data_IF_590221125607
#
_entry.id   IF_590221125607
#
_cell.length_a   1.000
_cell.length_b   1.000
_cell.length_c   1.000
_cell.angle_alpha   90.00
_cell.angle_beta   90.00
_cell.angle_gamma   90.00
#
_symmetry.space_group_name_H-M   'P 1'
#
loop_
_entity.id
_entity.type
_entity.pdbx_description
1 polymer ?
#
# COMPACT_ATOMS: atom_id res chain seq x y z
N UNK A 1 0.36 6.53 -2.75
CA UNK A 1 0.25 7.57 -1.93
C UNK A 1 -1.38 7.67 -1.61
N UNK A 2 -1.51 7.68 -0.37
CA UNK A 2 -3.08 7.91 -0.18
C UNK A 2 -3.58 9.20 0.59
N UNK A 3 -4.09 10.66 0.24
CA UNK A 3 -4.23 11.34 1.04
C UNK A 3 -5.16 11.87 1.70
N UNK A 4 -6.12 12.04 3.00
CA UNK A 4 -6.84 12.55 3.21
C UNK A 4 -7.00 13.99 3.92
N UNK A 5 -7.77 14.74 4.68
CA UNK A 5 -7.72 15.61 4.98
C UNK A 5 -6.53 15.83 6.53
N UNK A 6 -6.65 14.68 7.09
CA UNK A 6 -6.27 14.87 8.51
C UNK A 6 -5.13 13.86 8.65
N UNK A 7 -4.55 12.77 7.60
CA UNK A 7 -3.79 11.64 7.71
C UNK A 7 -3.31 11.34 6.12
N UNK A 8 -2.28 10.37 5.89
CA UNK A 8 -1.71 10.29 4.76
C UNK A 8 -1.31 8.49 5.17
N UNK A 9 -1.61 7.84 4.18
CA UNK A 9 -0.89 6.52 3.83
C UNK A 9 0.26 6.08 2.78
N UNK A 10 1.75 5.71 2.90
CA UNK A 10 2.27 5.34 1.76
C UNK A 10 2.82 3.95 2.12
N UNK A 11 2.76 3.40 0.83
CA UNK A 11 3.65 1.75 1.12
C UNK A 11 4.95 2.16 0.15
N UNK A 12 6.07 2.30 0.75
CA UNK A 12 7.39 2.05 0.41
C UNK A 12 8.26 0.63 0.74
N UNK A 13 9.57 0.80 -0.54
CA UNK A 13 10.28 -0.19 0.06
C UNK A 13 10.70 -0.57 1.22
N UNK A 14 10.99 -1.80 1.82
CA UNK A 14 11.90 -1.80 3.44
C UNK A 14 13.03 -1.48 2.96
N UNK A 15 13.73 -0.62 2.94
CA UNK A 15 15.05 0.28 2.86
C UNK A 15 15.58 0.00 4.58
N UNK A 16 16.43 -1.11 4.89
CA UNK A 16 16.77 -0.40 6.03
C UNK A 16 17.40 0.37 6.61
N UNK A 17 18.03 1.10 5.57
CA UNK A 17 18.99 2.63 6.15
C UNK A 17 17.74 3.31 6.29
N UNK A 18 17.05 3.87 5.76
CA UNK A 18 15.69 5.05 5.69
C UNK A 18 14.92 4.83 6.29
N UNK A 19 14.03 3.65 6.34
CA UNK A 19 12.74 3.34 6.95
C UNK A 19 12.99 3.48 8.11
N UNK A 20 14.20 3.12 9.46
CA UNK A 20 13.98 3.67 10.47
C UNK A 20 14.30 4.99 10.84
N UNK A 21 15.22 5.69 10.13
CA UNK A 21 15.03 7.15 10.28
C UNK A 21 14.17 7.84 10.09
N UNK A 22 13.46 7.52 8.85
CA UNK A 22 12.27 7.88 8.44
C UNK A 22 10.81 8.23 9.41
N UNK A 23 11.02 6.74 9.82
CA UNK A 23 9.97 6.41 11.26
C UNK A 23 10.31 7.45 12.56
N UNK A 24 11.73 8.02 12.53
CA UNK A 24 11.67 8.91 13.98
C UNK A 24 11.37 9.82 13.56
N UNK A 25 11.80 10.25 12.47
CA UNK A 25 11.37 11.99 11.98
C UNK A 25 9.80 11.94 11.76
N UNK A 26 8.96 11.54 12.01
CA UNK A 26 7.26 11.55 11.18
C UNK A 26 7.00 11.07 12.67
N UNK A 27 7.53 10.81 13.66
CA UNK A 27 7.21 10.23 14.97
C UNK A 27 7.00 11.03 15.96
N UNK A 28 8.00 12.62 15.36
CA UNK A 28 8.19 13.80 16.37
C UNK A 28 6.75 14.64 16.09
N UNK A 29 6.46 14.37 15.30
CA UNK A 29 5.44 15.08 14.92
C UNK A 29 3.99 14.63 14.36
N UNK A 30 3.67 13.46 14.61
CA UNK A 30 2.32 12.96 14.18
C UNK A 30 2.23 10.92 14.84
N UNK A 31 0.95 10.90 14.73
CA UNK A 31 1.16 9.38 15.26
C UNK A 31 1.35 8.06 14.34
N UNK A 32 2.26 7.61 14.24
CA UNK A 32 2.80 6.92 13.12
C UNK A 32 2.38 5.31 13.14
N UNK A 33 1.46 4.92 12.10
CA UNK A 33 1.37 3.61 12.28
C UNK A 33 1.54 2.62 11.26
N UNK A 34 2.30 1.77 11.10
CA UNK A 34 3.13 1.08 9.60
C UNK A 34 2.98 -0.86 9.98
N UNK A 35 2.75 -1.32 8.87
CA UNK A 35 2.75 -2.69 8.66
C UNK A 35 3.76 -3.37 7.98
N UNK A 36 4.39 -4.45 8.24
CA UNK A 36 5.64 -4.76 7.13
C UNK A 36 5.04 -6.40 6.84
N UNK A 37 5.72 -6.88 5.92
CA UNK A 37 5.89 -8.06 5.15
C UNK A 37 4.28 -8.20 4.23
N UNK A 38 4.65 -6.46 3.46
CA UNK A 38 3.38 -6.33 2.40
C UNK A 38 3.91 -6.38 1.26
N UNK A 39 3.02 -6.81 0.34
CA UNK A 39 3.48 -7.24 -1.48
C UNK A 39 2.68 -5.66 -1.95
N UNK A 40 3.36 -5.00 -2.42
CA UNK A 40 2.30 -4.28 -4.06
C UNK A 40 2.41 -4.63 -5.16
N UNK A 41 1.43 -4.60 -5.67
CA UNK A 41 0.72 -5.27 -7.10
C UNK A 41 -0.09 -4.20 -7.70
N UNK A 42 0.88 -3.82 -8.66
CA UNK A 42 0.07 -2.63 -9.57
C UNK A 42 -0.08 -3.39 -10.96
N UNK A 43 -1.22 -3.71 -11.13
CA UNK A 43 -1.92 -3.86 -12.70
C UNK A 43 -2.28 -3.24 -13.48
N UNK A 44 -2.18 -3.08 -14.57
CA UNK A 44 -2.21 -2.15 -15.57
C UNK A 44 -3.43 -2.96 -16.66
N UNK A 45 -3.80 -2.46 -17.24
CA UNK A 45 -5.20 -2.87 -18.15
C UNK A 45 -5.85 -4.19 -18.01
N UNK A 46 -6.10 -4.16 -16.41
CA UNK A 46 -7.11 -5.76 -15.92
C UNK A 46 -7.94 -5.56 -16.77
N UNK A 47 -8.93 -6.61 -16.80
CA UNK A 47 -10.23 -6.93 -17.59
C UNK A 47 -10.80 -7.81 -15.98
N UNK A 48 -12.27 -7.43 -15.87
CA UNK A 48 -13.14 -7.75 -14.65
C UNK A 48 -12.84 -9.70 -14.12
N UNK A 49 -12.90 -10.24 -15.54
CA UNK A 49 -12.77 -11.77 -15.13
C UNK A 49 -11.49 -11.99 -14.44
N UNK A 50 -10.34 -11.67 -14.82
CA UNK A 50 -9.06 -12.20 -14.36
C UNK A 50 -9.15 -11.97 -12.93
N UNK A 51 -9.48 -10.94 -12.45
CA UNK A 51 -8.90 -10.10 -11.64
C UNK A 51 -9.57 -10.47 -10.15
N UNK A 52 -11.13 -11.15 -10.25
CA UNK A 52 -11.40 -11.60 -9.03
C UNK A 52 -10.71 -12.77 -8.45
N UNK A 53 -10.41 -13.60 -9.61
CA UNK A 53 -9.51 -14.85 -9.21
C UNK A 53 -8.25 -14.45 -8.68
N UNK A 54 -7.95 -13.57 -8.79
CA UNK A 54 -6.12 -13.00 -8.21
C UNK A 54 -6.21 -12.64 -7.09
N UNK A 55 -7.46 -11.96 -6.32
CA UNK A 55 -7.44 -11.76 -5.61
C UNK A 55 -7.90 -12.87 -4.50
N UNK A 56 -8.48 -14.03 -4.88
CA UNK A 56 -9.30 -15.01 -4.05
C UNK A 56 -8.82 -15.51 -2.96
N UNK A 57 -7.55 -15.69 -2.95
CA UNK A 57 -6.83 -16.44 -1.61
C UNK A 57 -5.62 -15.57 -1.30
N UNK A 58 -6.20 -13.76 -1.08
CA UNK A 58 -5.04 -12.83 -1.02
C UNK A 58 -5.37 -12.31 0.39
N UNK A 59 -4.21 -11.47 1.37
CA UNK A 59 -5.32 -10.92 2.56
C UNK A 59 -5.14 -9.30 2.20
N UNK A 60 -5.96 -8.89 1.39
CA UNK A 60 -5.77 -7.49 0.64
C UNK A 60 -6.01 -6.27 1.72
N UNK A 61 -4.86 -5.75 2.12
CA UNK A 61 -5.23 -4.78 3.12
C UNK A 61 -5.81 -3.26 2.89
N UNK A 62 -5.29 -3.00 1.09
CA UNK A 62 -5.95 -1.69 0.45
C UNK A 62 -5.56 -2.43 -0.62
N UNK A 63 -7.10 -1.97 -1.40
CA UNK A 63 -7.34 -1.80 -2.86
C UNK A 63 -7.87 -0.22 -3.78
N UNK A 64 -6.75 -0.42 -4.48
CA UNK A 64 -7.13 1.22 -5.43
C UNK A 64 -7.45 0.60 -6.73
N UNK A 65 -8.67 1.09 -6.76
CA UNK A 65 -9.09 1.07 -8.48
C UNK A 65 -9.27 2.00 -8.83
N UNK A 66 -8.49 2.48 -10.30
CA UNK A 66 -9.05 3.13 -11.02
C UNK A 66 -9.74 2.73 -12.71
N UNK A 67 -9.80 3.22 -13.57
CA UNK A 67 -10.19 2.74 -15.12
C UNK A 67 -9.66 1.69 -15.49
N UNK A 68 -8.28 1.90 -15.91
CA UNK A 68 -7.33 1.14 -16.32
C UNK A 68 -6.48 0.35 -15.05
N UNK A 69 -6.09 1.14 -14.18
CA UNK A 69 -5.36 0.31 -13.58
C UNK A 69 -5.66 0.08 -11.73
N UNK A 70 -5.26 -1.30 -11.80
CA UNK A 70 -5.88 -1.71 -9.95
C UNK A 70 -3.69 -1.31 -9.52
N UNK A 71 -3.96 -1.00 -8.13
CA UNK A 71 -3.17 -1.69 -6.94
C UNK A 71 -3.60 -2.20 -5.95
N UNK A 72 -2.68 -2.92 -5.15
CA UNK A 72 -3.27 -3.49 -4.39
C UNK A 72 -2.24 -3.81 -3.00
N UNK A 73 -2.66 -3.73 -2.16
CA UNK A 73 -1.17 -4.27 -0.56
C UNK A 73 -1.96 -5.41 -0.16
N UNK A 74 -1.22 -6.48 -0.04
CA UNK A 74 -1.57 -7.66 -0.43
C UNK A 74 -0.43 -8.20 1.37
N UNK A 75 -0.91 -8.91 2.04
CA UNK A 75 -0.02 -9.67 3.65
C UNK A 75 0.13 -11.00 3.29
#
# INVERSE_FOLDING_TARGET
MQNSAVSFSICVDNDPHKIPQLLKDFQQFYDVLYNVDLSLFTIRHYTDNYFDSFLHDKDVILEQKSRNTIQLIVR
#
